data_IF_621982346985
#
_entry.id   IF_621982346985
#
_cell.length_a   1.000
_cell.length_b   1.000
_cell.length_c   1.000
_cell.angle_alpha   90.00
_cell.angle_beta   90.00
_cell.angle_gamma   90.00
#
_symmetry.space_group_name_H-M   'P 1'
#
loop_
_entity.id
_entity.type
_entity.pdbx_description
1 polymer ?
#
# COMPACT_ATOMS: atom_id res chain seq x y z
N UNK A 1 49.80 29.75 -27.73
CA UNK A 1 48.52 29.49 -26.61
C UNK A 1 48.17 28.42 -26.32
N UNK A 2 48.04 27.60 -25.62
CA UNK A 2 47.93 26.07 -25.55
C UNK A 2 46.38 26.22 -24.73
N UNK A 3 45.66 25.84 -25.70
CA UNK A 3 44.25 25.51 -25.55
C UNK A 3 43.99 24.39 -24.41
N UNK A 4 43.94 24.42 -23.02
CA UNK A 4 43.67 24.18 -21.87
C UNK A 4 42.44 23.12 -22.42
N UNK A 5 42.54 22.19 -22.74
CA UNK A 5 41.59 21.05 -22.41
C UNK A 5 40.59 20.99 -21.05
N UNK A 6 39.02 21.92 -21.08
CA UNK A 6 38.33 22.00 -20.07
C UNK A 6 37.93 20.47 -20.07
N UNK A 7 38.23 19.75 -19.20
CA UNK A 7 37.73 18.91 -18.91
C UNK A 7 36.31 19.09 -17.98
N UNK A 8 35.52 18.47 -19.07
CA UNK A 8 34.05 19.05 -18.89
C UNK A 8 33.54 17.64 -17.14
N UNK A 9 33.70 18.60 -15.95
CA UNK A 9 33.50 18.33 -14.58
C UNK A 9 32.23 17.08 -14.42
N UNK A 10 31.50 16.43 -15.77
CA UNK A 10 30.65 15.93 -15.85
C UNK A 10 30.56 14.18 -16.54
N UNK A 11 31.72 13.72 -16.55
CA UNK A 11 31.66 12.27 -17.13
C UNK A 11 31.32 11.35 -16.31
N UNK A 12 31.56 11.32 -14.87
CA UNK A 12 30.95 9.89 -14.01
C UNK A 12 29.75 10.08 -13.97
N UNK A 13 29.00 11.15 -13.65
CA UNK A 13 27.74 11.45 -13.54
C UNK A 13 26.76 10.50 -14.89
N UNK A 14 27.33 11.28 -16.10
CA UNK A 14 26.32 10.36 -17.40
C UNK A 14 26.93 9.22 -17.39
N UNK A 15 28.25 8.51 -17.59
CA UNK A 15 28.41 7.05 -17.17
C UNK A 15 27.11 6.45 -16.38
N UNK A 16 27.08 7.08 -15.12
CA UNK A 16 25.87 6.01 -14.10
C UNK A 16 24.60 6.51 -14.63
N UNK A 17 24.16 7.12 -15.43
CA UNK A 17 23.34 7.60 -16.11
C UNK A 17 22.79 6.86 -17.11
N UNK A 18 23.79 6.47 -17.50
CA UNK A 18 23.50 5.51 -19.04
C UNK A 18 23.63 4.08 -18.48
N UNK A 19 23.66 3.44 -17.22
CA UNK A 19 23.20 1.95 -16.77
C UNK A 19 22.00 1.89 -16.17
N UNK A 20 20.92 3.36 -16.10
CA UNK A 20 19.84 3.56 -15.69
C UNK A 20 18.74 3.43 -16.15
N UNK A 21 18.82 1.99 -16.07
CA UNK A 21 17.27 0.89 -17.25
C UNK A 21 16.09 2.25 -16.89
N UNK A 22 15.37 2.73 -18.28
CA UNK A 22 14.37 3.41 -18.23
C UNK A 22 13.38 2.50 -18.11
N UNK A 23 12.62 2.75 -16.73
CA UNK A 23 11.71 1.71 -16.67
C UNK A 23 10.11 2.64 -17.70
N UNK A 24 9.54 2.27 -18.05
CA UNK A 24 8.36 2.12 -18.68
C UNK A 24 7.44 2.79 -17.67
N UNK A 25 6.15 3.54 -18.63
CA UNK A 25 5.12 3.68 -17.18
C UNK A 25 4.27 2.80 -16.90
N UNK A 26 3.80 2.01 -18.12
CA UNK A 26 3.35 0.40 -17.42
C UNK A 26 3.81 -0.16 -16.47
N UNK A 27 5.38 -0.81 -16.61
CA UNK A 27 6.08 -0.63 -15.48
C UNK A 27 6.01 -0.56 -13.88
N UNK A 28 6.15 0.75 -14.41
CA UNK A 28 6.27 1.77 -12.80
C UNK A 28 4.84 1.09 -12.32
N UNK A 29 3.15 1.17 -13.07
CA UNK A 29 2.34 1.20 -12.56
C UNK A 29 1.88 -0.35 -12.14
N UNK A 30 2.58 -1.39 -12.80
CA UNK A 30 2.49 -2.71 -11.93
C UNK A 30 3.30 -2.92 -11.01
N UNK A 31 4.30 -2.09 -10.90
CA UNK A 31 5.62 -2.36 -9.40
C UNK A 31 4.00 -1.82 -8.46
N UNK A 32 4.08 -0.55 -8.66
CA UNK A 32 3.20 0.10 -7.88
C UNK A 32 1.70 -0.62 -7.35
N UNK A 33 1.28 -1.43 -8.42
CA UNK A 33 -0.07 -2.30 -8.07
C UNK A 33 0.04 -3.82 -7.01
N UNK A 34 1.53 -4.12 -7.59
CA UNK A 34 2.54 -5.41 -6.78
C UNK A 34 2.75 -4.64 -5.16
N UNK A 35 2.79 -3.71 -4.69
CA UNK A 35 3.18 -2.91 -3.50
C UNK A 35 1.54 -3.14 -2.54
N UNK A 36 0.85 -2.79 -3.57
CA UNK A 36 -0.89 -1.99 -3.05
C UNK A 36 -0.75 -3.88 -2.54
N UNK A 37 -0.88 -4.71 -3.54
CA UNK A 37 -1.46 -6.46 -3.40
C UNK A 37 -0.76 -7.04 -1.75
N UNK A 38 0.85 -6.61 -1.63
CA UNK A 38 1.78 -7.00 -0.50
C UNK A 38 0.92 -6.57 0.79
N UNK A 39 0.61 -4.94 0.43
CA UNK A 39 0.19 -4.82 1.60
C UNK A 39 -1.43 -4.88 2.06
N UNK A 40 -1.85 -5.35 1.41
CA UNK A 40 -2.93 -5.72 1.35
C UNK A 40 -2.99 -6.99 2.00
N UNK A 41 -2.05 -8.14 1.60
CA UNK A 41 -2.06 -9.40 2.10
C UNK A 41 -1.56 -9.18 3.22
N UNK A 42 -0.44 -8.62 3.50
CA UNK A 42 0.02 -7.87 5.43
C UNK A 42 -0.88 -7.69 6.23
N UNK A 43 -2.28 -7.19 5.56
CA UNK A 43 -2.94 -7.06 6.76
C UNK A 43 -3.63 -7.89 6.86
N UNK A 44 -3.82 -8.79 5.63
CA UNK A 44 -4.93 -10.35 5.26
C UNK A 44 -4.22 -11.29 6.29
N UNK A 45 -4.37 -11.48 7.12
CA UNK A 45 -4.14 -12.62 8.42
C UNK A 45 -5.29 -13.73 8.09
N UNK A 46 -5.46 -14.93 7.50
CA UNK A 46 -5.85 -16.41 7.44
C UNK A 46 -5.91 -16.54 9.20
N UNK A 47 -7.23 -16.84 9.47
CA UNK A 47 -7.67 -17.22 10.85
C UNK A 47 -6.52 -18.45 11.31
N UNK A 48 -5.72 -18.64 12.44
CA UNK A 48 -5.12 -19.84 12.56
C UNK A 48 -5.44 -21.18 12.92
N UNK A 49 -6.61 -20.51 13.64
CA UNK A 49 -8.00 -21.37 13.76
C UNK A 49 -9.18 -21.81 12.65
N UNK A 50 -9.70 -21.61 11.69
CA UNK A 50 -9.87 -21.69 10.64
C UNK A 50 -10.35 -23.29 10.34
N UNK A 51 -9.06 -23.77 10.30
CA UNK A 51 -9.26 -25.48 9.84
C UNK A 51 -8.80 -26.46 11.39
N UNK A 52 -9.36 -25.64 12.66
CA UNK A 52 -9.45 -26.13 14.18
C UNK A 52 -10.72 -27.57 13.59
N UNK A 53 -10.40 -28.45 13.26
CA UNK A 53 -11.55 -29.70 13.49
C UNK A 53 -11.68 -30.04 14.82
N UNK A 54 -12.24 -29.11 15.72
CA UNK A 54 -12.46 -29.89 17.54
C UNK A 54 -12.37 -31.39 17.01
N UNK A 55 -11.11 -31.83 17.53
CA UNK A 55 -10.80 -33.07 17.39
C UNK A 55 -12.17 -33.26 18.96
N UNK A 56 -13.02 -34.74 18.48
CA UNK A 56 -14.08 -34.82 19.75
C UNK A 56 -13.29 -36.41 20.49
N UNK A 57 -11.88 -35.80 20.34
CA UNK A 57 -11.21 -36.79 21.95
C UNK A 57 -10.44 -36.07 22.92
N UNK A 58 -11.37 -34.70 23.13
CA UNK A 58 -11.33 -33.97 24.19
C UNK A 58 -11.42 -34.59 25.20
N UNK A 59 -10.40 -35.17 26.43
CA UNK A 59 -11.00 -35.70 27.27
C UNK A 59 -11.82 -35.06 28.48
N UNK A 60 -13.26 -35.39 28.58
CA UNK A 60 -14.27 -34.80 29.72
C UNK A 60 -14.10 -35.17 30.96
N UNK A 61 -13.24 -34.38 31.32
CA UNK A 61 -13.19 -34.30 33.09
C UNK A 61 -14.11 -33.85 33.46
N UNK A 62 -14.85 -34.70 33.97
CA UNK A 62 -16.30 -34.78 34.95
C UNK A 62 -15.80 -34.10 36.21
N UNK A 63 -15.89 -32.89 36.38
CA UNK A 63 -15.96 -31.95 37.80
C UNK A 63 -17.19 -32.12 38.31
N UNK A 64 -17.41 -32.80 39.51
CA UNK A 64 -18.70 -32.68 40.45
C UNK A 64 -18.15 -31.10 41.22
N UNK A 65 -18.65 -29.92 40.43
CA UNK A 65 -19.19 -28.63 40.98
C UNK A 65 -20.12 -28.36 41.01
N UNK A 66 -21.30 -28.92 41.86
CA UNK A 66 -22.71 -28.32 42.34
C UNK A 66 -22.05 -26.63 42.26
N UNK A 67 -22.23 -25.75 41.85
CA UNK A 67 -22.98 -24.60 41.68
C UNK A 67 -22.90 -23.48 40.57
N UNK A 68 -23.59 -23.04 40.13
CA UNK A 68 -23.72 -21.86 39.88
C UNK A 68 -24.05 -21.94 37.85
N UNK A 69 -25.60 -22.11 37.55
CA UNK A 69 -26.31 -21.22 36.42
C UNK A 69 -25.40 -19.58 36.42
N UNK A 70 -24.61 -19.95 35.37
CA UNK A 70 -24.13 -18.61 34.24
C UNK A 70 -23.51 -19.36 32.83
N UNK A 71 -24.77 -19.28 32.52
CA UNK A 71 -24.29 -18.87 30.63
C UNK A 71 -23.12 -17.99 30.59
N UNK A 72 -21.87 -19.09 30.77
CA UNK A 72 -20.76 -18.11 30.18
C UNK A 72 -20.70 -18.03 28.59
N UNK A 73 -22.03 -16.41 28.70
CA UNK A 73 -21.98 -15.85 27.08
C UNK A 73 -20.29 -15.57 27.02
N UNK A 74 -19.99 -16.24 26.23
CA UNK A 74 -18.63 -16.21 25.68
C UNK A 74 -18.18 -15.02 25.41
N UNK A 75 -17.76 -13.90 26.28
CA UNK A 75 -17.49 -12.46 26.26
C UNK A 75 -16.31 -12.17 24.58
N UNK A 76 -17.07 -11.90 23.61
CA UNK A 76 -16.37 -11.89 22.37
C UNK A 76 -15.06 -11.36 22.85
N UNK A 77 -13.76 -11.92 23.14
CA UNK A 77 -12.59 -11.12 23.33
C UNK A 77 -12.69 -9.99 22.07
N UNK A 78 -11.79 -9.05 22.34
CA UNK A 78 -11.38 -7.70 21.54
C UNK A 78 -10.69 -8.14 20.76
N UNK A 79 -10.26 -9.25 20.34
CA UNK A 79 -9.41 -10.61 19.79
C UNK A 79 -10.46 -11.21 18.83
N UNK A 80 -11.86 -11.62 19.28
CA UNK A 80 -12.63 -11.86 18.36
C UNK A 80 -12.95 -10.84 17.12
N UNK A 81 -13.00 -9.82 17.73
CA UNK A 81 -13.74 -8.62 17.01
C UNK A 81 -12.15 -8.13 15.78
N UNK A 82 -11.00 -8.48 16.06
CA UNK A 82 -10.00 -8.06 15.35
C UNK A 82 -9.82 -9.55 14.10
N UNK A 83 -10.33 -10.48 14.58
CA UNK A 83 -10.36 -11.84 13.40
C UNK A 83 -11.53 -11.10 13.04
N UNK A 84 -12.69 -10.46 13.45
CA UNK A 84 -14.27 -10.80 12.42
C UNK A 84 -13.71 -9.25 10.79
N UNK A 85 -13.12 -8.32 11.13
CA UNK A 85 -12.77 -7.60 10.31
C UNK A 85 -11.44 -7.44 9.53
N UNK A 86 -10.56 -8.55 9.51
CA UNK A 86 -9.57 -9.33 8.50
C UNK A 86 -10.46 -9.56 7.09
N UNK A 87 -11.12 -9.00 6.52
CA UNK A 87 -12.04 -8.86 4.91
C UNK A 87 -10.73 -8.15 4.28
N UNK A 88 -10.57 -8.44 3.13
CA UNK A 88 -9.72 -7.60 2.53
C UNK A 88 -10.87 -6.57 1.68
N UNK A 89 -10.09 -5.43 1.47
CA UNK A 89 -10.68 -3.95 0.64
C UNK A 89 -12.06 -4.25 -0.07
N UNK A 90 -11.89 -5.05 -0.80
CA UNK A 90 -12.85 -5.82 -2.28
C UNK A 90 -13.89 -6.07 -1.11
N UNK A 91 -13.88 -7.23 -0.46
CA UNK A 91 -14.73 -7.89 0.39
C UNK A 91 -15.46 -7.00 1.13
N UNK A 92 -14.99 -5.68 1.78
CA UNK A 92 -15.93 -4.65 2.15
C UNK A 92 -16.72 -4.03 1.70
N UNK A 93 -16.37 -3.45 0.15
CA UNK A 93 -17.32 -2.74 -0.89
C UNK A 93 -18.05 -3.87 -1.24
N UNK A 94 -18.04 -5.53 -1.46
CA UNK A 94 -19.19 -5.65 -2.21
C UNK A 94 -20.46 -5.95 -0.87
N UNK A 95 -19.39 -5.75 0.55
CA UNK A 95 -20.59 -6.09 1.63
C UNK A 95 -20.83 -5.12 1.69
N UNK A 96 -20.74 -3.14 1.68
CA UNK A 96 -21.40 -1.99 1.56
C UNK A 96 -22.52 -2.15 0.20
N UNK A 97 -22.09 -3.01 -0.98
CA UNK A 97 -22.98 -2.91 -1.67
C UNK A 97 -24.24 -3.82 -1.66
N UNK A 98 -24.15 -4.50 -1.37
CA UNK A 98 -25.41 -5.48 -0.70
C UNK A 98 -25.96 -4.93 0.88
N UNK A 99 -25.21 -4.08 1.47
CA UNK A 99 -26.10 -3.21 2.56
C UNK A 99 -26.98 -2.37 1.95
N UNK A 100 -26.17 -1.55 1.52
CA UNK A 100 -26.95 -0.40 0.71
C UNK A 100 -27.91 -0.68 -0.13
N UNK A 101 -28.10 -1.58 -1.12
CA UNK A 101 -29.47 -2.11 -1.79
C UNK A 101 -30.46 -2.71 -0.82
N UNK A 102 -30.18 -3.10 0.51
CA UNK A 102 -31.18 -4.03 1.26
C UNK A 102 -31.89 -2.56 2.09
N UNK A 103 -30.71 -1.65 2.52
CA UNK A 103 -30.92 -0.24 3.40
C UNK A 103 -31.92 0.51 2.84
N UNK A 104 -31.25 0.61 1.29
CA UNK A 104 -31.68 1.65 0.41
C UNK A 104 -30.33 3.03 0.75
N UNK A 105 -29.65 2.76 1.74
CA UNK A 105 -28.24 3.52 1.43
C UNK A 105 -27.69 4.19 0.57
N UNK A 106 -26.94 5.11 0.36
CA UNK A 106 -25.81 5.19 -0.75
C UNK A 106 -24.79 4.05 -0.34
N UNK A 107 -24.22 3.88 -1.68
CA UNK A 107 -23.09 2.86 -1.30
C UNK A 107 -21.32 3.82 -1.49
N UNK A 108 -20.55 3.25 -0.36
CA UNK A 108 -19.44 3.82 -0.65
C UNK A 108 -19.35 4.11 -2.07
N UNK A 109 -19.38 3.46 -3.17
CA UNK A 109 -19.25 3.52 -4.74
C UNK A 109 -19.70 4.99 -5.27
N UNK A 110 -21.07 5.02 -4.72
CA UNK A 110 -21.58 5.81 -5.31
C UNK A 110 -21.58 7.40 -4.49
N UNK A 111 -20.58 7.39 -3.34
CA UNK A 111 -20.17 8.54 -3.06
C UNK A 111 -18.88 9.15 -3.61
N UNK A 112 -18.39 8.26 -4.94
CA UNK A 112 -17.36 9.01 -5.48
C UNK A 112 -17.77 9.94 -6.16
N UNK A 113 -17.14 11.15 -6.13
CA UNK A 113 -17.04 12.64 -6.26
C UNK A 113 -16.69 12.30 -7.77
N UNK A 114 -16.80 12.88 -8.95
CA UNK A 114 -16.41 13.21 -10.55
C UNK A 114 -14.62 13.54 -10.07
N UNK A 115 -14.34 13.50 -11.94
CA UNK A 115 -12.82 13.61 -12.01
C UNK A 115 -12.74 15.25 -12.26
N UNK A 116 -12.13 15.75 -11.60
CA UNK A 116 -11.43 17.02 -11.89
C UNK A 116 -11.19 17.70 -13.24
N UNK A 117 -12.26 18.86 -13.55
CA UNK A 117 -11.79 19.10 -14.68
C UNK A 117 -10.73 20.15 -15.20
N UNK A 118 -10.03 20.23 -14.07
CA UNK A 118 -9.10 21.51 -14.34
C UNK A 118 -7.74 20.45 -14.53
N UNK A 119 -6.24 21.29 -14.91
CA UNK A 119 -5.18 20.56 -15.29
C UNK A 119 -4.38 20.29 -14.36
N UNK A 120 -3.45 18.92 -14.11
CA UNK A 120 -2.59 18.58 -13.08
C UNK A 120 -1.60 19.97 -13.34
N UNK A 121 -1.11 20.31 -11.85
CA UNK A 121 -0.27 21.01 -11.75
C UNK A 121 1.13 19.92 -10.88
N UNK A 122 2.26 20.08 -11.46
CA UNK A 122 3.46 19.44 -11.21
C UNK A 122 4.63 19.96 -10.32
N UNK A 123 4.49 19.68 -9.12
CA UNK A 123 5.37 19.51 -7.96
C UNK A 123 6.60 18.24 -7.38
N UNK A 124 7.76 19.63 -7.18
CA UNK A 124 8.93 18.73 -6.94
C UNK A 124 8.32 17.79 -5.36
N UNK A 125 8.54 16.63 -5.47
CA UNK A 125 8.46 15.70 -4.19
C UNK A 125 9.53 15.59 -3.05
N UNK A 126 10.39 16.60 -3.20
CA UNK A 126 11.47 16.99 -2.18
C UNK A 126 11.16 18.47 -1.73
N UNK A 127 11.08 19.29 -2.52
CA UNK A 127 10.94 20.94 -1.47
C UNK A 127 9.31 21.41 -2.42
N UNK A 128 8.39 20.87 -3.08
CA UNK A 128 7.15 21.33 -2.99
C UNK A 128 6.85 22.51 -4.21
N UNK A 129 8.14 23.26 -5.02
CA UNK A 129 8.28 23.82 -5.90
C UNK A 129 7.68 22.94 -7.37
N UNK A 130 7.44 23.87 -7.70
CA UNK A 130 6.68 23.85 -9.39
C UNK A 130 8.18 22.97 -10.30
N UNK A 131 8.03 22.17 -10.97
CA UNK A 131 8.87 20.78 -11.21
C UNK A 131 9.12 20.53 -12.72
N UNK A 132 9.68 20.75 -13.46
CA UNK A 132 9.72 20.34 -14.89
C UNK A 132 10.52 19.20 -15.38
N UNK A 133 10.97 18.48 -14.43
CA UNK A 133 11.94 17.07 -14.58
C UNK A 133 11.42 16.17 -13.78
N UNK A 134 11.96 15.18 -14.66
CA UNK A 134 10.99 13.46 -14.01
C UNK A 134 12.39 12.72 -14.01
N UNK A 135 11.90 12.03 -12.87
CA UNK A 135 13.17 10.70 -13.11
C UNK A 135 12.73 9.96 -13.37
N UNK A 136 13.75 8.82 -14.39
CA UNK A 136 13.81 8.09 -15.65
C UNK A 136 13.51 6.92 -14.48
N UNK A 137 13.61 6.54 -13.65
CA UNK A 137 13.68 5.83 -13.20
C UNK A 137 12.52 4.68 -12.40
N UNK A 138 11.83 6.05 -11.56
CA UNK A 138 10.59 6.06 -10.67
C UNK A 138 9.29 7.45 -11.41
N UNK A 139 9.48 8.04 -12.12
CA UNK A 139 8.85 9.29 -12.69
C UNK A 139 8.35 9.73 -11.87
N UNK A 140 9.21 10.41 -10.16
CA UNK A 140 8.80 11.09 -9.72
C UNK A 140 9.63 12.67 -9.80
N UNK A 141 8.88 13.81 -9.51
CA UNK A 141 9.48 14.93 -10.61
C UNK A 141 10.17 15.77 -9.55
N UNK A 142 11.23 16.78 -10.13
CA UNK A 142 12.33 16.79 -9.45
C UNK A 142 12.39 18.79 -10.21
N UNK A 143 12.81 19.66 -9.36
CA UNK A 143 12.77 20.74 -9.82
C UNK A 143 14.10 21.31 -9.76
N UNK A 144 15.14 20.70 -9.56
CA UNK A 144 17.10 20.83 -9.26
C UNK A 144 17.59 19.63 -9.25
N UNK A 145 18.91 19.75 -10.02
CA UNK A 145 19.40 18.44 -9.84
C UNK A 145 19.79 18.20 -7.76
N UNK A 146 20.24 19.36 -7.16
CA UNK A 146 20.11 18.40 -5.86
C UNK A 146 19.09 17.96 -5.36
N UNK A 147 17.81 18.41 -5.73
CA UNK A 147 16.64 17.81 -6.05
C UNK A 147 16.41 16.09 -6.22
N UNK A 148 16.95 16.14 -7.50
CA UNK A 148 17.19 15.03 -8.32
C UNK A 148 18.28 14.05 -6.97
N UNK A 149 19.42 14.54 -6.58
CA UNK A 149 20.23 13.68 -6.05
C UNK A 149 19.45 13.48 -4.42
N UNK A 150 19.35 14.18 -3.79
CA UNK A 150 18.09 14.22 -2.54
C UNK A 150 17.55 13.19 -2.76
N UNK A 151 16.31 13.20 -4.46
CA UNK A 151 15.73 12.17 -4.35
C UNK A 151 16.20 10.52 -4.56
N UNK A 152 17.13 10.70 -5.13
CA UNK A 152 18.02 9.34 -5.61
C UNK A 152 18.45 8.49 -4.06
N UNK A 153 19.00 9.44 -3.38
CA UNK A 153 19.62 8.90 -2.08
C UNK A 153 18.68 8.28 -1.21
N UNK A 154 16.92 9.37 -0.89
CA UNK A 154 16.19 8.68 0.03
C UNK A 154 14.95 8.22 -0.36
N UNK A 155 15.13 8.19 -2.10
CA UNK A 155 13.03 8.74 -2.40
C UNK A 155 13.34 7.47 -3.87
N UNK A 156 14.26 6.89 -4.25
CA UNK A 156 14.51 6.92 -6.01
C UNK A 156 14.29 4.81 -5.25
N UNK A 157 13.09 4.61 -5.83
CA UNK A 157 12.53 3.16 -5.83
C UNK A 157 12.83 2.64 -4.50
N UNK A 158 12.81 2.88 -3.18
CA UNK A 158 12.70 2.69 -1.96
C UNK A 158 11.46 2.26 -1.53
N UNK A 159 10.04 2.36 -1.95
CA UNK A 159 9.24 2.04 -1.91
C UNK A 159 8.47 1.66 -3.25
N UNK A 160 8.61 1.42 -3.78
CA UNK A 160 8.45 0.52 -5.14
C UNK A 160 8.64 -0.58 -5.54
N UNK A 161 10.07 -1.02 -4.50
CA UNK A 161 10.47 -2.46 -4.60
C UNK A 161 9.60 -3.32 -3.85
#
# INVERSE_FOLDING_TARGET
MTISKLTLRGSTRLKENEKRRIVDETSRKRRHRKMLETLEADNYHEDPHADLVMSKKIPKFDENLETRTRSKRKEKSADYYQMKFRKHFLQLLEEDRVEAEVTRRYSYMDMASEDTTMPYRHFCAVCGFFSPYVCLTCGMRYCTIRCMDTHMDTRCLKWAA
#
